data_IF_081226855897
#
_entry.id   IF_081226855897
#
_cell.length_a   1.000
_cell.length_b   1.000
_cell.length_c   1.000
_cell.angle_alpha   90.00
_cell.angle_beta   90.00
_cell.angle_gamma   90.00
#
_symmetry.space_group_name_H-M   'P 1'
#
loop_
_entity.id
_entity.type
_entity.pdbx_description
1 polymer ?
#
# COMPACT_ATOMS: atom_id res chain seq x y z
N UNK A 1 -3.68 24.35 17.09
CA UNK A 1 -3.07 23.35 17.15
C UNK A 1 -3.17 22.81 16.11
N UNK A 2 -2.69 22.14 15.30
CA UNK A 2 -2.58 21.23 14.29
C UNK A 2 -3.03 19.60 14.46
N UNK A 3 -3.44 19.11 14.48
CA UNK A 3 -3.72 17.79 15.07
C UNK A 3 -3.53 16.94 13.32
N UNK A 4 -2.36 16.24 13.98
CA UNK A 4 -1.86 15.08 13.17
C UNK A 4 -2.97 14.15 13.02
N UNK A 5 -3.03 13.47 11.54
CA UNK A 5 -4.08 11.93 11.22
C UNK A 5 -2.79 11.11 12.41
N UNK A 6 -3.42 10.19 12.98
CA UNK A 6 -2.74 8.93 13.18
C UNK A 6 -2.98 7.50 12.32
N UNK A 7 -1.88 6.92 12.33
CA UNK A 7 -1.85 5.78 11.27
C UNK A 7 -3.49 5.23 11.94
N UNK A 8 -4.36 4.16 11.18
CA UNK A 8 -4.58 3.00 11.75
C UNK A 8 -4.24 1.90 12.37
N UNK A 9 -2.58 1.57 12.03
CA UNK A 9 -1.52 1.17 12.93
C UNK A 9 -0.80 1.44 14.43
N UNK A 10 -1.36 3.12 14.35
CA UNK A 10 -0.54 3.78 15.59
C UNK A 10 -0.53 2.86 16.94
N UNK A 11 -1.64 2.42 17.28
CA UNK A 11 -1.12 1.44 18.96
C UNK A 11 -0.38 0.02 18.79
N UNK A 12 -0.35 -0.36 17.45
CA UNK A 12 0.33 -1.23 17.14
C UNK A 12 2.23 -1.08 17.17
N UNK A 13 2.23 0.05 16.76
CA UNK A 13 3.68 0.49 16.74
C UNK A 13 3.96 1.15 17.88
N UNK A 14 3.31 1.52 19.03
CA UNK A 14 3.51 2.41 20.68
C UNK A 14 4.09 1.08 21.27
N UNK A 15 4.18 -0.23 20.97
CA UNK A 15 5.04 -0.90 21.56
C UNK A 15 6.03 -1.67 21.74
N UNK A 16 6.29 -1.30 20.12
CA UNK A 16 7.63 -0.83 19.64
C UNK A 16 8.85 0.00 19.94
N UNK A 17 8.40 1.03 20.95
CA UNK A 17 8.91 2.53 21.00
C UNK A 17 9.72 3.23 20.06
N UNK A 18 8.73 3.20 18.71
CA UNK A 18 9.31 3.94 17.29
C UNK A 18 10.04 5.11 17.71
N UNK A 19 10.65 5.36 17.05
CA UNK A 19 10.63 7.34 16.81
C UNK A 19 9.37 7.66 15.78
N UNK A 20 8.97 8.48 16.25
CA UNK A 20 7.87 9.35 15.66
C UNK A 20 8.47 10.56 14.79
N UNK A 21 7.62 10.67 13.52
CA UNK A 21 7.90 11.58 12.53
C UNK A 21 6.49 12.14 11.83
N UNK A 22 6.28 13.03 11.23
CA UNK A 22 4.99 13.50 10.18
C UNK A 22 5.55 13.24 8.93
N UNK A 23 4.55 12.30 8.45
CA UNK A 23 4.63 12.70 6.89
C UNK A 23 3.47 12.65 5.93
N UNK A 24 3.16 13.36 5.07
CA UNK A 24 1.87 13.36 4.71
C UNK A 24 0.75 13.63 5.51
N UNK A 25 1.01 14.56 6.69
CA UNK A 25 -0.29 15.30 7.79
C UNK A 25 -0.62 14.11 8.72
N UNK A 26 0.39 12.58 8.49
CA UNK A 26 -0.36 11.78 9.74
C UNK A 26 1.42 11.60 10.03
N UNK A 27 1.05 11.17 11.34
CA UNK A 27 2.13 10.79 12.60
C UNK A 27 2.38 9.20 12.65
N UNK A 28 3.85 9.09 11.90
CA UNK A 28 4.32 7.74 11.58
C UNK A 28 5.25 7.48 11.93
N UNK A 29 5.60 5.94 11.81
CA UNK A 29 6.56 5.19 12.79
C UNK A 29 7.90 5.61 11.75
N UNK A 30 8.83 6.51 12.45
CA UNK A 30 9.89 6.56 10.89
C UNK A 30 11.19 5.72 11.77
N UNK A 31 11.30 5.11 12.51
CA UNK A 31 12.41 4.32 12.56
C UNK A 31 11.72 3.06 13.86
N UNK A 32 12.17 2.41 14.01
CA UNK A 32 12.02 0.92 14.85
C UNK A 32 13.19 0.21 14.83
N UNK A 33 13.49 0.47 16.25
CA UNK A 33 15.10 -0.51 16.90
C UNK A 33 15.11 -1.67 16.31
N UNK A 34 16.35 -2.08 16.01
CA UNK A 34 16.46 -3.61 15.37
C UNK A 34 16.41 -3.84 13.97
N UNK A 35 15.66 -2.48 13.24
CA UNK A 35 15.00 -2.84 11.75
C UNK A 35 15.70 -3.51 10.62
N UNK A 36 17.22 -2.94 10.86
CA UNK A 36 17.85 -3.14 9.14
C UNK A 36 17.89 -4.60 9.05
N UNK A 37 18.20 -5.35 9.95
CA UNK A 37 18.54 -6.63 9.23
C UNK A 37 17.60 -7.61 8.91
N UNK A 38 16.13 -7.00 9.26
CA UNK A 38 14.84 -7.79 8.93
C UNK A 38 14.69 -7.53 7.65
N UNK A 39 14.96 -6.51 7.02
CA UNK A 39 14.55 -6.30 5.62
C UNK A 39 14.94 -7.09 4.41
N UNK A 40 16.04 -7.75 4.93
CA UNK A 40 16.29 -9.17 3.85
C UNK A 40 15.72 -10.54 3.74
N UNK A 41 15.59 -10.67 5.66
CA UNK A 41 14.87 -11.93 5.65
C UNK A 41 13.19 -11.79 5.59
N UNK A 42 12.41 -11.25 6.42
CA UNK A 42 11.08 -10.47 6.27
C UNK A 42 10.72 -9.52 6.84
N UNK A 43 10.16 -7.99 6.47
CA UNK A 43 10.40 -6.60 7.29
C UNK A 43 8.85 -6.03 6.74
N UNK A 44 8.18 -6.41 7.65
CA UNK A 44 7.14 -5.51 7.58
C UNK A 44 6.97 -3.86 7.85
N UNK A 45 6.02 -3.28 7.30
CA UNK A 45 5.99 -2.01 7.38
C UNK A 45 4.37 -0.54 7.53
N UNK A 46 4.12 0.12 7.89
CA UNK A 46 3.20 1.09 7.98
C UNK A 46 3.81 2.14 6.71
N UNK A 47 2.74 1.59 5.55
CA UNK A 47 2.28 2.69 4.35
C UNK A 47 1.07 3.74 4.82
N UNK A 48 0.62 3.95 5.21
CA UNK A 48 -1.09 4.69 5.74
C UNK A 48 -0.60 5.80 5.37
N UNK A 49 0.31 6.09 5.84
CA UNK A 49 0.39 7.55 5.33
C UNK A 49 0.54 8.25 4.24
N UNK A 50 0.87 7.70 3.19
CA UNK A 50 1.41 7.66 1.60
C UNK A 50 -0.31 8.11 1.53
N UNK A 51 -0.49 9.15 0.44
CA UNK A 51 -1.71 10.12 -0.13
C UNK A 51 -2.46 8.99 -0.96
N UNK A 52 -3.59 8.86 -0.84
CA UNK A 52 -4.40 7.92 -1.63
C UNK A 52 -5.57 8.58 -2.51
N UNK A 53 -6.00 8.08 -3.18
CA UNK A 53 -7.46 8.27 -4.28
C UNK A 53 -8.11 7.57 -4.97
N UNK A 54 -9.09 7.70 -5.28
CA UNK A 54 -9.86 6.58 -5.82
C UNK A 54 -11.10 7.18 -7.15
N UNK A 55 -11.12 6.86 -7.98
CA UNK A 55 -12.07 6.67 -8.59
C UNK A 55 -12.91 5.75 -9.63
N UNK A 56 -14.52 5.96 -9.90
CA UNK A 56 -14.84 5.03 -11.08
C UNK A 56 -15.54 5.82 -11.86
N UNK A 57 -15.93 4.98 -13.01
CA UNK A 57 -17.22 5.44 -13.58
C UNK A 57 -17.06 5.26 -15.47
N UNK A 58 -17.94 4.98 -15.89
CA UNK A 58 -17.87 4.84 -17.75
C UNK A 58 -16.89 5.93 -18.13
N UNK A 59 -16.57 7.56 -18.02
CA UNK A 59 -15.56 8.12 -18.42
C UNK A 59 -14.00 7.87 -17.29
N UNK A 60 -13.47 6.96 -16.58
CA UNK A 60 -12.77 7.52 -15.59
C UNK A 60 -11.52 7.17 -15.87
N UNK A 61 -11.71 6.03 -17.19
CA UNK A 61 -10.27 5.86 -17.76
C UNK A 61 -9.74 7.08 -18.69
N UNK A 62 -10.65 7.45 -19.63
CA UNK A 62 -10.17 8.72 -20.12
C UNK A 62 -10.04 10.05 -19.78
N UNK A 63 -10.60 10.02 -18.14
CA UNK A 63 -10.52 11.34 -17.27
C UNK A 63 -8.69 11.05 -16.89
N UNK A 64 -8.40 9.73 -16.27
CA UNK A 64 -7.43 9.78 -16.00
C UNK A 64 -6.34 10.19 -17.01
N UNK A 65 -6.65 9.49 -18.19
CA UNK A 65 -5.44 9.94 -19.49
C UNK A 65 -5.56 11.57 -19.40
N UNK A 66 -6.58 12.41 -19.57
CA UNK A 66 -6.46 13.55 -19.56
C UNK A 66 -5.92 14.59 -18.53
N UNK A 67 -5.64 13.93 -17.48
CA UNK A 67 -4.68 14.03 -16.11
C UNK A 67 -3.64 13.74 -16.08
N UNK A 68 -2.97 13.34 -17.32
CA UNK A 68 -1.50 12.95 -17.44
C UNK A 68 -1.12 11.85 -16.52
N UNK A 69 -2.21 10.79 -16.18
CA UNK A 69 -1.91 9.61 -15.44
C UNK A 69 -1.61 8.55 -16.18
N UNK A 70 -0.56 7.57 -16.12
CA UNK A 70 -0.65 6.66 -16.78
C UNK A 70 -1.38 5.01 -16.58
N UNK A 71 -2.47 5.38 -16.94
CA UNK A 71 -3.86 4.07 -16.60
C UNK A 71 -3.25 2.45 -17.29
N UNK A 72 -3.57 1.81 -16.14
CA UNK A 72 -3.25 0.46 -16.61
C UNK A 72 -4.13 0.09 -17.89
N UNK A 73 -3.65 -1.01 -18.85
CA UNK A 73 -4.59 -0.97 -20.29
C UNK A 73 -5.51 -2.17 -19.52
N UNK A 74 -5.12 -3.31 -18.78
CA UNK A 74 -6.22 -4.39 -18.12
C UNK A 74 -6.78 -4.20 -16.97
N UNK A 75 -7.91 -4.60 -16.79
CA UNK A 75 -8.25 -5.09 -15.56
C UNK A 75 -7.44 -5.86 -14.44
N UNK A 76 -7.63 -5.46 -13.38
CA UNK A 76 -6.69 -6.30 -12.07
C UNK A 76 -5.12 -6.02 -12.57
N UNK A 77 -4.48 -5.13 -13.43
CA UNK A 77 -3.27 -4.71 -13.60
C UNK A 77 -2.93 -3.21 -12.80
N UNK A 78 -1.39 -2.71 -12.72
CA UNK A 78 -1.03 -1.72 -12.18
C UNK A 78 -0.23 -1.28 -12.75
N UNK A 79 0.44 0.62 -12.22
CA UNK A 79 1.31 0.85 -13.05
C UNK A 79 2.00 1.85 -11.81
N UNK A 80 3.57 2.06 -12.32
CA UNK A 80 4.11 2.73 -11.28
C UNK A 80 3.93 4.44 -11.89
N UNK A 81 3.66 5.40 -10.53
CA UNK A 81 4.18 6.57 -10.89
C UNK A 81 5.09 6.65 -10.50
N UNK A 82 5.06 8.55 -10.21
CA UNK A 82 6.76 8.63 -10.01
C UNK A 82 6.78 8.78 -8.07
N UNK A 83 8.46 8.48 -7.75
CA UNK A 83 8.31 8.59 -6.62
C UNK A 83 8.21 7.31 -6.08
N UNK A 84 8.06 6.03 -6.46
CA UNK A 84 7.41 4.75 -5.95
C UNK A 84 6.05 4.86 -5.88
N UNK A 85 5.34 5.88 -6.14
CA UNK A 85 3.80 5.62 -6.41
C UNK A 85 2.91 4.64 -7.39
N UNK A 86 1.57 4.36 -7.16
CA UNK A 86 1.03 2.97 -7.77
C UNK A 86 -0.33 3.44 -8.21
N UNK A 87 -0.75 3.42 -9.90
CA UNK A 87 -2.35 3.12 -10.13
C UNK A 87 -2.44 1.67 -10.39
N UNK A 88 -3.25 1.46 -9.51
CA UNK A 88 -4.03 0.08 -9.88
C UNK A 88 -5.47 -0.19 -10.19
N UNK A 89 -5.92 -0.57 -11.65
CA UNK A 89 -7.15 -0.42 -12.34
C UNK A 89 -7.56 -2.11 -11.69
N UNK A 90 -8.60 -1.39 -10.53
CA UNK A 90 -9.19 -2.64 -10.34
C UNK A 90 -10.78 -3.34 -10.86
N UNK A 91 -10.82 -3.16 -11.93
CA UNK A 91 -12.11 -3.10 -12.95
C UNK A 91 -11.84 -2.78 -13.65
N UNK A 92 -13.08 -2.72 -14.60
CA UNK A 92 -13.23 -2.48 -16.01
C UNK A 92 -13.38 -0.82 -15.77
N UNK A 93 -13.57 0.08 -14.72
CA UNK A 93 -14.19 1.38 -14.97
C UNK A 93 -13.34 1.65 -13.55
N UNK A 94 -12.70 1.07 -12.10
CA UNK A 94 -12.36 1.54 -11.13
C UNK A 94 -10.81 1.46 -10.48
N UNK A 95 -10.55 2.63 -10.53
CA UNK A 95 -8.78 3.05 -10.38
C UNK A 95 -8.64 3.67 -9.10
N UNK A 96 -7.48 3.00 -8.15
CA UNK A 96 -6.84 3.09 -7.05
C UNK A 96 -5.62 4.33 -7.55
N UNK A 97 -5.10 4.91 -6.52
CA UNK A 97 -4.07 5.23 -6.80
C UNK A 97 -3.72 5.92 -5.05
N UNK A 98 -2.18 5.43 -5.16
CA UNK A 98 -1.40 5.85 -4.02
C UNK A 98 0.06 6.58 -4.20
N UNK A 99 0.25 7.87 -3.51
CA UNK A 99 1.67 8.32 -4.06
C UNK A 99 2.75 7.94 -3.75
N UNK A 100 4.00 7.76 -3.90
CA UNK A 100 4.81 7.60 -3.52
C UNK A 100 5.65 8.87 -2.72
N UNK A 101 6.53 8.84 -2.43
CA UNK A 101 7.16 9.70 -0.87
C UNK A 101 6.90 10.99 -1.48
N UNK A 102 7.54 11.41 -2.43
CA UNK A 102 7.98 13.00 -2.93
C UNK A 102 6.84 13.04 -4.04
N UNK A 103 5.82 12.20 -4.50
CA UNK A 103 4.80 12.16 -5.25
C UNK A 103 3.48 12.69 -5.08
N UNK A 104 2.51 13.13 -5.97
CA UNK A 104 1.37 14.31 -5.63
C UNK A 104 0.36 14.08 -6.41
N UNK A 105 0.73 12.78 -7.56
CA UNK A 105 -0.60 12.34 -8.32
C UNK A 105 -1.33 12.25 -7.55
N UNK A 106 -1.92 11.01 -6.55
CA UNK A 106 -2.73 10.58 -6.43
C UNK A 106 -3.54 12.41 -5.37
N UNK A 107 -3.30 12.90 -5.39
CA UNK A 107 -3.59 14.31 -4.36
C UNK A 107 -3.86 14.79 -5.34
N UNK A 108 -3.11 15.25 -6.34
CA UNK A 108 -4.10 16.17 -7.57
C UNK A 108 -5.02 15.75 -8.26
N UNK A 109 -4.92 14.25 -8.25
CA UNK A 109 -6.46 13.69 -8.51
C UNK A 109 -7.56 13.90 -8.06
N UNK A 110 -7.52 13.63 -6.52
CA UNK A 110 -8.25 13.72 -5.89
C UNK A 110 -8.99 15.27 -5.90
N UNK A 111 -7.92 16.63 -5.97
CA UNK A 111 -8.08 17.49 -5.92
C UNK A 111 -8.92 18.14 -6.93
N UNK A 112 -8.62 17.48 -8.11
CA UNK A 112 -9.27 17.09 -9.48
C UNK A 112 -10.83 16.57 -9.64
N UNK A 113 -10.71 15.85 -8.57
CA UNK A 113 -12.43 15.17 -8.62
C UNK A 113 -12.99 16.09 -8.10
N UNK A 114 -12.90 17.16 -6.91
CA UNK A 114 -13.88 17.70 -6.32
C UNK A 114 -14.55 18.81 -7.27
N UNK A 115 -13.88 19.06 -8.39
CA UNK A 115 -14.48 20.01 -9.51
C UNK A 115 -16.11 18.90 -10.00
N UNK A 116 -16.38 17.79 -10.08
CA UNK A 116 -17.08 17.35 -10.88
C UNK A 116 -16.62 16.93 -11.88
N UNK A 117 -17.43 15.77 -12.78
CA UNK A 117 -16.88 15.04 -13.92
C UNK A 117 -17.91 14.53 -14.10
N UNK A 118 -18.64 14.57 -15.25
CA UNK A 118 -19.68 14.00 -15.98
C UNK A 118 -19.23 12.18 -15.91
N UNK A 119 -19.61 11.35 -15.60
CA UNK A 119 -19.02 9.80 -15.82
C UNK A 119 -18.18 9.28 -14.68
N UNK A 120 -17.58 10.13 -14.07
CA UNK A 120 -16.02 9.93 -13.14
C UNK A 120 -17.67 10.71 -11.60
N UNK A 121 -17.02 9.25 -11.01
CA UNK A 121 -17.18 9.36 -9.72
C UNK A 121 -16.17 9.16 -8.59
N UNK A 122 -15.59 10.26 -7.76
CA UNK A 122 -14.84 10.05 -6.47
C UNK A 122 -15.26 8.53 -5.79
N UNK A 123 -14.09 7.93 -5.07
CA UNK A 123 -13.92 6.56 -4.50
C UNK A 123 -13.49 7.21 -3.00
N UNK A 124 -13.79 7.33 -1.95
CA UNK A 124 -12.82 7.42 -0.69
C UNK A 124 -11.75 6.16 -0.37
N UNK A 125 -10.62 6.34 -0.16
CA UNK A 125 -9.89 5.98 0.18
C UNK A 125 -9.15 6.15 1.32
N UNK A 126 -9.05 5.79 2.38
CA UNK A 126 -8.29 5.55 3.43
C UNK A 126 -7.79 4.31 4.03
N UNK A 127 -7.64 3.31 2.88
CA UNK A 127 -6.78 2.14 3.42
C UNK A 127 -5.42 2.60 3.98
N UNK A 128 -5.43 1.19 5.43
CA UNK A 128 -4.26 0.84 5.65
C UNK A 128 -3.30 0.48 4.88
N UNK A 129 -1.99 0.79 4.42
CA UNK A 129 -1.04 0.71 3.60
C UNK A 129 0.52 0.42 4.15
N UNK A 130 0.45 -1.71 4.03
CA UNK A 130 0.95 -2.17 4.73
C UNK A 130 2.48 -2.98 3.76
N UNK A 131 3.56 -2.30 3.45
CA UNK A 131 4.90 -2.84 3.20
C UNK A 131 5.37 -4.78 3.56
N UNK A 132 5.16 -5.48 2.72
CA UNK A 132 5.74 -6.80 3.10
C UNK A 132 7.01 -7.05 1.64
N UNK A 133 8.08 -7.02 2.85
CA UNK A 133 9.48 -7.34 1.93
C UNK A 133 10.41 -8.11 2.60
N UNK A 134 11.12 -8.72 1.79
CA UNK A 134 12.25 -10.14 2.32
C UNK A 134 12.43 -11.45 1.77
N UNK A 135 12.86 -11.97 2.10
CA UNK A 135 13.14 -13.78 0.85
C UNK A 135 11.91 -14.80 1.03
N UNK A 136 11.70 -14.60 2.37
CA UNK A 136 10.68 -15.13 3.38
C UNK A 136 9.33 -14.62 2.97
N UNK A 137 8.69 -13.31 2.02
CA UNK A 137 7.31 -13.05 2.22
C UNK A 137 6.48 -14.05 1.29
N UNK A 138 6.96 -14.79 0.33
CA UNK A 138 5.99 -16.04 -0.17
C UNK A 138 5.95 -17.01 0.70
N UNK A 139 6.35 -16.90 1.89
CA UNK A 139 6.25 -18.10 2.92
C UNK A 139 5.07 -17.26 3.54
N UNK A 140 5.08 -16.29 4.34
CA UNK A 140 4.24 -15.20 4.78
C UNK A 140 2.63 -15.26 4.29
N UNK A 141 3.19 -14.51 2.87
CA UNK A 141 1.70 -15.17 1.97
C UNK A 141 1.28 -16.44 2.04
N UNK A 142 1.72 -17.69 1.10
CA UNK A 142 1.02 -19.07 1.41
C UNK A 142 0.57 -19.22 2.74
N UNK A 143 0.83 -18.62 4.38
CA UNK A 143 0.18 -19.19 5.40
C UNK A 143 -0.99 -18.26 5.35
N UNK A 144 -0.90 -17.13 4.94
CA UNK A 144 -2.08 -15.79 5.07
C UNK A 144 -3.18 -15.84 3.70
N UNK A 145 -3.47 -16.62 2.72
CA UNK A 145 -4.00 -16.50 1.64
C UNK A 145 -4.36 -17.40 0.72
N UNK A 146 -5.00 -18.16 0.27
CA UNK A 146 -4.93 -19.09 -1.16
C UNK A 146 -4.01 -18.64 -2.49
N UNK A 147 -3.82 -17.49 -2.50
CA UNK A 147 -3.46 -17.18 -3.72
C UNK A 147 -1.67 -17.48 -3.61
N UNK A 148 -1.40 -18.02 -4.71
CA UNK A 148 0.34 -18.52 -4.92
C UNK A 148 0.77 -17.75 -5.43
N UNK A 149 1.38 -16.26 -4.80
CA UNK A 149 1.93 -15.06 -5.03
C UNK A 149 3.24 -15.54 -5.42
N UNK A 150 4.19 -16.78 -5.57
CA UNK A 150 5.50 -17.24 -5.99
C UNK A 150 5.14 -17.60 -7.30
N UNK A 151 4.08 -18.26 -8.28
CA UNK A 151 3.87 -17.97 -9.08
C UNK A 151 3.20 -16.75 -10.11
N UNK A 152 3.15 -16.02 -9.57
CA UNK A 152 2.64 -14.57 -10.36
C UNK A 152 3.88 -13.77 -10.82
N UNK A 153 3.75 -14.07 -12.03
CA UNK A 153 4.93 -13.29 -12.95
C UNK A 153 4.20 -11.88 -12.92
N UNK A 154 6.18 -11.44 -12.08
CA UNK A 154 5.85 -9.92 -11.52
C UNK A 154 5.88 -9.11 -13.15
N UNK A 155 6.14 -9.20 -13.93
CA UNK A 155 6.51 -8.34 -15.16
C UNK A 155 4.88 -8.33 -15.72
N UNK A 156 4.02 -9.23 -15.57
CA UNK A 156 2.29 -9.20 -15.49
C UNK A 156 1.66 -7.60 -14.95
N UNK A 157 2.55 -7.36 -14.03
CA UNK A 157 1.72 -6.28 -12.80
C UNK A 157 0.49 -6.71 -12.19
N UNK A 158 0.58 -7.86 -12.34
CA UNK A 158 -1.10 -8.31 -11.66
C UNK A 158 -1.14 -7.57 -10.12
N UNK A 159 -2.95 -6.77 -10.22
CA UNK A 159 -3.19 -6.17 -9.42
C UNK A 159 -4.30 -7.79 -8.60
N UNK A 160 -3.79 -7.96 -7.85
CA UNK A 160 -4.70 -9.16 -6.68
C UNK A 160 -5.63 -8.24 -5.73
N UNK A 161 -6.85 -9.04 -5.98
CA UNK A 161 -7.89 -8.39 -5.11
C UNK A 161 -8.52 -9.87 -4.65
N UNK A 162 -8.46 -9.92 -3.38
CA UNK A 162 -8.67 -11.21 -2.79
C UNK A 162 -8.85 -11.32 -1.30
N UNK A 163 -8.89 -12.26 -0.28
CA UNK A 163 -8.69 -12.11 1.19
C UNK A 163 -7.47 -12.91 1.90
N UNK A 164 -7.29 -12.14 2.95
CA UNK A 164 -6.07 -12.88 3.73
C UNK A 164 -6.53 -12.86 5.12
N UNK A 165 -6.29 -13.80 5.95
CA UNK A 165 -7.01 -14.30 7.33
C UNK A 165 -8.04 -13.93 7.62
N UNK A 166 -9.31 -13.84 6.16
CA UNK A 166 -10.53 -13.29 6.52
C UNK A 166 -11.00 -11.83 6.11
N UNK A 167 -9.66 -11.24 5.84
CA UNK A 167 -9.27 -9.27 5.65
C UNK A 167 -9.37 -9.59 4.11
N UNK A 168 -10.80 -8.53 3.17
CA UNK A 168 -10.64 -8.37 1.46
C UNK A 168 -9.30 -7.30 1.87
N UNK A 169 -8.66 -7.27 0.69
CA UNK A 169 -6.95 -6.49 0.51
C UNK A 169 -6.97 -6.45 -1.19
N UNK A 170 -6.18 -5.55 -1.30
CA UNK A 170 -5.72 -5.21 -2.45
C UNK A 170 -4.10 -5.90 -2.46
N UNK A 171 -3.30 -6.18 -3.31
CA UNK A 171 -2.17 -6.95 -3.23
C UNK A 171 -1.62 -6.82 -4.66
N UNK A 172 -0.25 -5.93 -4.59
CA UNK A 172 0.59 -5.51 -6.10
C UNK A 172 1.81 -6.31 -5.64
N UNK A 173 2.31 -7.08 -6.11
CA UNK A 173 3.98 -6.73 -6.80
C UNK A 173 4.83 -6.11 -6.72
N UNK A 174 5.38 -5.23 -5.94
CA UNK A 174 6.64 -4.20 -6.31
C UNK A 174 7.63 -4.50 -6.57
N UNK A 175 8.75 -3.81 -6.77
CA UNK A 175 10.13 -3.68 -6.53
C UNK A 175 10.86 -3.26 -5.43
N UNK A 176 11.85 -4.15 -4.47
CA UNK A 176 12.76 -3.46 -3.91
C UNK A 176 13.80 -3.98 -5.15
N UNK A 177 15.21 -3.72 -5.09
CA UNK A 177 15.90 -4.26 -5.91
C UNK A 177 16.52 -5.70 -4.88
N UNK A 178 16.67 -6.77 -5.54
CA UNK A 178 16.38 -8.05 -5.41
C UNK A 178 15.97 -8.62 -4.47
N UNK A 179 14.95 -8.19 -3.85
CA UNK A 179 13.84 -9.39 -2.74
C UNK A 179 12.39 -8.49 -3.26
N UNK A 180 11.91 -9.85 -3.20
CA UNK A 180 10.13 -9.99 -3.18
C UNK A 180 9.62 -8.78 -2.41
N UNK A 181 9.07 -8.20 -2.62
CA UNK A 181 8.09 -6.77 -2.11
C UNK A 181 6.59 -6.61 -2.65
N UNK A 182 5.71 -6.51 -1.59
CA UNK A 182 4.21 -6.40 -1.76
C UNK A 182 3.95 -5.50 -1.32
N UNK A 183 2.83 -4.98 -1.35
CA UNK A 183 2.17 -3.70 -1.36
C UNK A 183 0.94 -4.49 -1.09
N UNK A 184 0.19 -3.96 0.64
CA UNK A 184 -1.00 -4.74 0.76
C UNK A 184 -1.86 -3.15 1.25
N UNK A 185 -2.79 -3.40 0.64
CA UNK A 185 -4.06 -2.69 1.17
C UNK A 185 -5.37 -3.04 1.79
N UNK A 186 -5.77 -2.56 2.49
CA UNK A 186 -6.78 -3.48 3.69
C UNK A 186 -8.08 -2.39 4.07
N UNK A 187 -9.01 -2.34 4.66
CA UNK A 187 -10.13 -1.70 5.21
C UNK A 187 -9.41 -0.86 6.63
N UNK A 188 -9.30 0.04 7.25
CA UNK A 188 -8.70 0.71 7.87
C UNK A 188 -9.13 -0.08 9.12
N UNK A 189 -10.64 -0.23 9.45
CA UNK A 189 -11.44 -0.93 10.22
C UNK A 189 -10.95 -2.49 11.07
N UNK A 190 -10.12 -2.72 9.88
CA UNK A 190 -9.47 -4.45 10.09
C UNK A 190 -7.68 -4.26 10.18
N UNK A 191 -7.58 -2.74 10.20
CA UNK A 191 -5.79 -2.75 10.20
C UNK A 191 -5.01 -3.76 11.63
N UNK A 192 -5.05 -2.62 12.36
CA UNK A 192 -5.11 -3.96 13.82
C UNK A 192 -4.97 -4.98 14.07
N UNK A 193 -6.03 -5.97 13.60
CA UNK A 193 -5.98 -7.40 13.47
C UNK A 193 -5.10 -8.18 12.75
N UNK A 194 -4.95 -7.67 11.11
CA UNK A 194 -4.41 -7.80 10.07
C UNK A 194 -2.83 -7.88 10.18
N UNK A 195 -1.99 -6.12 11.32
CA UNK A 195 -1.08 -6.46 11.16
C UNK A 195 -0.63 -7.49 12.50
N UNK A 196 -1.37 -7.23 13.21
CA UNK A 196 -0.75 -8.49 14.47
C UNK A 196 -0.95 -10.06 14.08
N UNK A 197 -1.74 -10.40 13.34
CA UNK A 197 -1.64 -11.61 12.80
C UNK A 197 -0.34 -12.01 11.88
N UNK A 198 0.20 -10.53 10.70
CA UNK A 198 1.09 -10.79 9.76
C UNK A 198 2.28 -10.38 10.29
N UNK A 199 2.36 -9.55 11.43
CA UNK A 199 3.49 -9.49 12.48
C UNK A 199 3.74 -11.00 13.72
N UNK A 200 3.25 -11.56 13.74
CA UNK A 200 2.93 -12.89 14.52
C UNK A 200 3.25 -13.91 13.82
N UNK A 201 3.17 -14.34 12.30
CA UNK A 201 4.13 -14.61 11.60
C UNK A 201 5.36 -14.91 11.18
N UNK A 202 5.18 -13.17 10.75
CA UNK A 202 6.89 -12.86 10.28
C UNK A 202 7.85 -13.14 11.59
N UNK A 203 7.15 -12.89 12.82
CA UNK A 203 8.26 -12.96 13.99
C UNK A 203 8.76 -14.61 13.69
N UNK A 204 7.75 -15.63 13.82
CA UNK A 204 7.90 -17.29 13.49
C UNK A 204 9.43 -17.45 12.76
N UNK A 205 8.92 -16.61 11.38
CA UNK A 205 9.66 -16.32 10.22
C UNK A 205 11.28 -15.84 10.41
N UNK A 206 11.51 -15.28 11.68
CA UNK A 206 12.44 -14.74 11.89
C UNK A 206 12.58 -13.15 11.38
N UNK A 207 11.34 -12.30 10.76
CA UNK A 207 11.14 -11.26 10.52
C UNK A 207 11.15 -10.19 11.54
N UNK A 208 10.73 -8.99 11.16
CA UNK A 208 10.22 -7.87 12.32
C UNK A 208 10.16 -6.69 11.70
N UNK A 209 9.85 -5.80 12.17
CA UNK A 209 8.96 -4.15 11.70
C UNK A 209 10.26 -3.37 11.35
N UNK A 210 9.70 -2.54 10.17
CA UNK A 210 11.25 -1.78 9.88
C UNK A 210 10.13 -0.16 9.59
N UNK A 211 10.64 1.08 10.07
CA UNK A 211 10.41 2.19 10.17
C UNK A 211 10.27 3.23 8.40
N UNK A 212 9.53 4.02 8.61
CA UNK A 212 9.22 4.71 6.83
C UNK A 212 10.74 5.32 6.28
N UNK A 213 11.73 5.67 7.50
CA UNK A 213 13.06 5.91 7.08
C UNK A 213 13.35 5.98 6.04
N UNK A 214 13.68 4.09 6.31
CA UNK A 214 14.31 2.59 5.67
C UNK A 214 13.73 2.61 4.21
N UNK A 215 12.15 2.94 3.77
CA UNK A 215 11.34 3.00 2.46
C UNK A 215 11.23 4.63 2.00
N UNK A 216 10.90 5.56 2.53
CA UNK A 216 10.78 6.67 2.15
C UNK A 216 11.68 7.58 2.32
N UNK A 217 12.60 7.57 1.28
CA UNK A 217 14.02 8.34 1.13
C UNK A 217 14.02 9.76 -0.15
#
# INVERSE_FOLDING_TARGET
MNYLRTSPLHDAFNTLQPAWDESHGMLTASRVGGADAAIETLALADLSCLPKSGLKGPAAAQWLVAQGVPVPPEANSWKALPDDGVIARLGRSEFFLEDGAAGGMATRTRIALGTGTAGVYPVIRQDAGILLAGERSNELLAQTCNVNFAEIDPERRGAVMTQMIGVGVIVIRTHLPKLPCYRIWCDPTFAQYFWDTLLGIATELGGGVIGTETLLK
#
